data_IF_331265192384
#
_entry.id   IF_331265192384
#
_cell.length_a   1.000
_cell.length_b   1.000
_cell.length_c   1.000
_cell.angle_alpha   90.00
_cell.angle_beta   90.00
_cell.angle_gamma   90.00
#
_symmetry.space_group_name_H-M   'P 1'
#
loop_
_entity.id
_entity.type
_entity.pdbx_description
1 polymer ?
#
# COMPACT_ATOMS: atom_id res chain seq x y z
N UNK A 1 7.09 9.61 -11.18
CA UNK A 1 6.85 8.08 -11.70
C UNK A 1 8.37 7.42 -11.35
N UNK A 2 9.38 7.87 -11.58
CA UNK A 2 10.41 7.52 -11.23
C UNK A 2 10.66 6.43 -9.90
N UNK A 3 10.47 8.15 -9.24
CA UNK A 3 10.81 7.67 -7.81
C UNK A 3 10.13 6.21 -7.19
N UNK A 4 8.52 6.44 -7.55
CA UNK A 4 7.16 5.76 -7.30
C UNK A 4 7.68 4.29 -7.75
N UNK A 5 7.91 4.23 -9.17
CA UNK A 5 8.61 3.14 -9.90
C UNK A 5 9.95 2.10 -8.73
N UNK A 6 10.70 3.46 -8.53
CA UNK A 6 12.24 3.01 -7.93
C UNK A 6 11.74 2.25 -5.93
N UNK A 7 10.96 2.66 -5.69
CA UNK A 7 10.07 2.51 -4.49
C UNK A 7 9.55 1.35 -4.49
N UNK A 8 8.61 0.63 -5.20
CA UNK A 8 7.98 -0.51 -5.86
C UNK A 8 9.01 -1.09 -5.76
N UNK A 9 9.95 -0.99 -6.81
CA UNK A 9 11.32 -2.11 -7.30
C UNK A 9 11.83 -2.32 -5.64
N UNK A 10 12.20 -1.90 -5.09
CA UNK A 10 12.81 -1.87 -4.19
C UNK A 10 12.26 -2.81 -2.92
N UNK A 11 10.83 -2.62 -2.57
CA UNK A 11 9.72 -3.15 -1.92
C UNK A 11 9.90 -5.00 -2.79
N UNK A 12 9.88 -4.89 -4.00
CA UNK A 12 9.40 -6.60 -4.27
C UNK A 12 10.68 -6.83 -4.53
N UNK A 13 12.14 -6.11 -4.13
CA UNK A 13 13.13 -6.84 -3.97
C UNK A 13 13.66 -7.27 -2.88
N UNK A 14 13.28 -6.83 -1.88
CA UNK A 14 12.98 -6.95 0.09
C UNK A 14 12.00 -8.06 0.51
N UNK A 15 10.63 -7.96 -0.53
CA UNK A 15 9.40 -8.84 0.12
C UNK A 15 9.15 -9.19 -1.58
N UNK A 16 9.78 -10.47 -1.82
CA UNK A 16 9.24 -11.06 -3.57
C UNK A 16 8.22 -11.55 -3.67
N UNK A 17 7.42 -12.34 -2.35
CA UNK A 17 6.36 -12.71 -2.14
C UNK A 17 5.04 -11.75 -2.28
N UNK A 18 5.73 -10.50 -1.97
CA UNK A 18 4.46 -9.35 -1.27
C UNK A 18 3.55 -8.71 -2.57
N UNK A 19 1.95 -8.51 -2.53
CA UNK A 19 2.37 -7.73 -3.64
C UNK A 19 1.85 -6.79 -3.06
N UNK A 20 2.26 -5.52 -4.07
CA UNK A 20 2.30 -3.79 -3.63
C UNK A 20 0.77 -3.40 -3.76
N UNK A 21 0.10 -2.49 -2.86
CA UNK A 21 -0.64 -1.89 -3.38
C UNK A 21 -0.87 0.01 -2.76
N UNK A 22 -0.90 0.76 -3.63
CA UNK A 22 -0.83 2.21 -3.72
C UNK A 22 -2.14 2.73 -3.19
N UNK A 23 -2.80 3.06 -2.48
CA UNK A 23 -3.77 3.60 -1.75
C UNK A 23 -3.59 5.45 -2.64
N UNK A 24 -4.64 5.77 -3.11
CA UNK A 24 -4.16 7.15 -3.53
C UNK A 24 -5.59 8.07 -3.85
N UNK A 25 -5.71 9.50 -4.19
CA UNK A 25 -6.32 10.42 -4.39
C UNK A 25 -7.09 10.03 -5.65
N UNK A 26 -8.28 9.31 -5.85
CA UNK A 26 -8.82 9.23 -7.23
C UNK A 26 -8.60 10.09 -8.28
N UNK A 27 -8.36 11.65 -7.88
CA UNK A 27 -8.20 12.41 -8.68
C UNK A 27 -6.48 12.59 -8.90
N UNK A 28 -5.62 11.26 -8.31
CA UNK A 28 -4.17 12.07 -9.09
C UNK A 28 -3.81 11.17 -10.37
N UNK A 29 -3.00 11.39 -10.66
CA UNK A 29 -2.86 11.15 -12.90
C UNK A 29 -1.65 10.71 -12.53
N UNK A 30 -1.15 9.05 -12.32
CA UNK A 30 -0.24 8.57 -12.15
C UNK A 30 -0.73 7.23 -12.63
N UNK A 31 0.25 6.46 -12.81
CA UNK A 31 0.09 5.30 -13.83
C UNK A 31 1.67 4.99 -13.19
N UNK A 32 1.87 3.09 -13.04
CA UNK A 32 2.34 2.24 -12.39
C UNK A 32 2.36 1.29 -13.39
N UNK A 33 3.58 0.59 -13.30
CA UNK A 33 4.08 -0.43 -14.34
C UNK A 33 2.92 -1.92 -14.29
N UNK A 34 2.26 -2.09 -15.52
CA UNK A 34 1.13 -3.40 -14.70
C UNK A 34 2.04 -4.46 -14.11
N UNK A 35 1.55 -4.91 -12.70
CA UNK A 35 1.83 -5.88 -12.43
C UNK A 35 2.97 -5.86 -11.67
N UNK A 36 3.50 -4.34 -11.50
CA UNK A 36 4.38 -3.76 -10.07
C UNK A 36 3.42 -3.60 -8.73
N UNK A 37 2.48 -2.98 -9.22
CA UNK A 37 1.46 -2.66 -8.38
C UNK A 37 0.16 -2.87 -8.07
N UNK A 38 -0.51 -2.50 -8.02
CA UNK A 38 -2.36 -2.42 -7.45
C UNK A 38 -2.51 -1.36 -7.23
N UNK A 39 -3.47 -0.28 -7.91
CA UNK A 39 -3.48 1.22 -7.17
C UNK A 39 -4.98 1.13 -6.71
N UNK A 40 -5.23 1.28 -6.14
CA UNK A 40 -6.60 1.48 -5.15
C UNK A 40 -6.91 3.01 -4.54
N UNK A 41 -7.68 3.48 -5.47
CA UNK A 41 -8.49 5.05 -5.27
C UNK A 41 -9.10 4.64 -4.12
N UNK A 42 -9.15 5.71 -2.89
CA UNK A 42 -9.88 5.92 -1.50
C UNK A 42 -10.20 7.39 -1.60
N UNK A 43 -11.42 7.65 -1.92
CA UNK A 43 -12.27 8.58 -1.76
C UNK A 43 -11.85 9.56 -0.18
N UNK A 44 -11.95 10.66 -0.21
CA UNK A 44 -11.26 11.71 0.51
C UNK A 44 -10.61 12.86 0.33
N UNK A 45 -10.54 13.65 1.43
CA UNK A 45 -9.62 14.63 1.63
C UNK A 45 -8.55 14.99 1.34
N UNK A 46 -7.50 15.34 0.32
CA UNK A 46 -6.16 15.10 -0.02
C UNK A 46 -5.52 16.84 0.35
N UNK A 47 -6.62 17.22 0.81
CA UNK A 47 -5.68 19.11 0.75
C UNK A 47 -4.86 18.52 1.46
N UNK A 48 -3.77 19.72 2.15
CA UNK A 48 -2.69 19.83 2.53
C UNK A 48 -2.59 19.87 4.14
N UNK A 49 -3.47 20.37 4.37
CA UNK A 49 -4.14 20.82 6.26
C UNK A 49 -4.54 19.20 6.75
N UNK A 50 -4.90 18.39 6.02
CA UNK A 50 -6.22 16.94 5.81
C UNK A 50 -4.95 16.01 5.84
N UNK A 51 -3.88 16.23 5.44
CA UNK A 51 -2.96 14.78 5.07
C UNK A 51 -2.90 13.50 5.75
N UNK A 52 -2.71 14.54 6.94
CA UNK A 52 -2.49 13.60 8.31
C UNK A 52 -3.86 12.58 8.45
N UNK A 53 -4.62 13.36 8.54
CA UNK A 53 -6.19 12.47 9.59
C UNK A 53 -6.64 11.97 7.99
N UNK A 54 -6.42 12.32 6.87
CA UNK A 54 -6.90 11.10 5.74
C UNK A 54 -6.31 10.29 5.51
N UNK A 55 -4.78 10.04 6.08
CA UNK A 55 -3.97 8.93 5.64
C UNK A 55 -4.69 7.77 6.56
N UNK A 56 -5.40 8.20 7.73
CA UNK A 56 -5.70 7.11 9.01
C UNK A 56 -7.15 7.13 8.05
N UNK A 57 -8.35 7.65 7.81
CA UNK A 57 -9.12 7.59 7.09
C UNK A 57 -8.95 6.43 5.69
N UNK A 58 -7.93 6.50 4.91
CA UNK A 58 -7.66 6.17 3.90
C UNK A 58 -6.94 4.47 4.26
N UNK A 59 -6.65 4.66 5.42
CA UNK A 59 -5.81 2.99 6.26
C UNK A 59 -7.93 2.33 6.47
N UNK A 60 -8.41 3.16 7.17
CA UNK A 60 -9.54 2.56 7.11
C UNK A 60 -10.36 2.15 6.32
N UNK A 61 -10.63 3.30 5.81
CA UNK A 61 -11.54 2.72 4.02
C UNK A 61 -11.15 1.42 3.59
N UNK A 62 -9.64 1.28 3.58
CA UNK A 62 -9.04 0.38 2.68
C UNK A 62 -9.54 -1.21 3.44
N UNK A 63 -9.29 -1.36 4.99
CA UNK A 63 -9.27 -2.32 5.96
C UNK A 63 -11.14 -2.43 5.81
N UNK A 64 -12.24 -1.60 5.73
CA UNK A 64 -13.35 -2.28 5.39
C UNK A 64 -13.45 -3.03 4.35
N UNK A 65 -13.24 -1.92 3.02
CA UNK A 65 -13.22 -2.63 2.05
C UNK A 65 -12.31 -4.71 2.08
N UNK A 66 -11.48 -4.51 2.43
CA UNK A 66 -10.84 -6.00 2.61
C UNK A 66 -11.65 -6.95 3.58
N UNK A 67 -12.20 -5.52 4.95
CA UNK A 67 -12.90 -6.70 5.50
C UNK A 67 -13.94 -7.63 4.45
N UNK A 68 -14.60 -7.08 3.80
CA UNK A 68 -15.73 -7.08 2.61
C UNK A 68 -15.39 -8.69 1.73
N UNK A 69 -14.25 -8.55 1.48
CA UNK A 69 -13.16 -9.43 0.49
C UNK A 69 -13.16 -10.52 1.59
N UNK A 70 -12.22 -10.34 2.88
CA UNK A 70 -12.19 -11.89 3.35
C UNK A 70 -13.05 -12.55 4.14
N UNK A 71 -13.87 -12.24 4.56
CA UNK A 71 -15.43 -12.67 4.81
C UNK A 71 -15.94 -14.08 3.80
N UNK A 72 -15.18 -13.62 2.48
CA UNK A 72 -15.22 -14.70 1.62
C UNK A 72 -14.40 -15.64 1.20
N UNK A 73 -13.14 -15.74 1.96
CA UNK A 73 -11.51 -16.59 2.10
C UNK A 73 -11.30 -17.13 2.83
N UNK A 74 -10.69 -18.65 3.28
CA UNK A 74 -10.38 -18.72 4.58
C UNK A 74 -8.50 -18.51 4.71
N UNK A 75 -8.28 -17.54 3.88
CA UNK A 75 -6.55 -17.26 3.99
C UNK A 75 -6.56 -16.10 4.87
N UNK A 76 -5.83 -15.97 5.85
CA UNK A 76 -5.02 -14.90 6.61
C UNK A 76 -4.48 -13.88 5.81
N UNK A 77 -4.37 -12.76 5.46
CA UNK A 77 -3.81 -12.01 4.80
C UNK A 77 -3.33 -10.57 5.97
N UNK A 78 -2.23 -10.72 5.56
CA UNK A 78 -1.51 -9.60 6.88
C UNK A 78 -1.15 -8.49 5.84
N UNK A 79 -1.39 -7.21 6.55
CA UNK A 79 -0.77 -5.64 5.70
C UNK A 79 -0.07 -5.42 6.64
N UNK A 80 0.89 -4.78 6.04
CA UNK A 80 2.01 -3.39 6.56
C UNK A 80 1.47 -2.17 6.26
N UNK A 81 1.20 -1.40 6.80
CA UNK A 81 0.89 -0.09 6.04
C UNK A 81 2.02 0.75 6.49
N UNK A 82 2.79 1.60 5.17
CA UNK A 82 3.52 2.29 5.69
C UNK A 82 3.77 4.21 4.87
N UNK A 83 4.04 4.58 5.52
CA UNK A 83 4.34 5.97 4.69
C UNK A 83 5.15 5.91 3.70
N UNK A 84 5.32 6.91 2.49
CA UNK A 84 5.56 7.17 1.30
C UNK A 84 7.14 7.54 1.71
N UNK A 85 7.41 8.01 2.61
CA UNK A 85 9.08 8.67 2.73
C UNK A 85 9.93 7.29 3.62
N UNK A 86 9.39 6.33 3.58
CA UNK A 86 9.82 4.88 4.49
C UNK A 86 10.47 4.02 2.94
N UNK A 87 11.27 3.58 3.18
CA UNK A 87 11.93 2.77 2.32
C UNK A 87 12.35 1.72 3.31
N UNK A 88 11.93 -0.04 2.73
CA UNK A 88 12.01 -1.24 3.21
C UNK A 88 14.05 -1.03 2.33
N UNK A 89 14.93 -1.46 2.97
CA UNK A 89 16.14 -1.66 2.84
C UNK A 89 17.01 -2.93 2.81
N UNK A 90 16.48 -3.85 3.54
CA UNK A 90 16.19 -5.36 3.80
C UNK A 90 15.46 -6.52 3.70
N UNK A 91 15.58 -7.20 3.86
CA UNK A 91 14.56 -8.68 3.71
C UNK A 91 14.29 -8.61 5.33
N UNK A 92 12.45 -8.02 5.09
CA UNK A 92 11.77 -8.27 5.81
C UNK A 92 11.46 -9.85 6.27
N UNK A 93 11.26 -10.30 5.76
CA UNK A 93 10.61 -11.87 5.78
C UNK A 93 11.09 -12.39 6.85
N UNK A 94 12.20 -12.78 7.49
CA UNK A 94 12.79 -13.01 8.59
C UNK A 94 11.75 -12.20 9.86
N UNK A 95 11.06 -11.51 9.90
CA UNK A 95 10.50 -11.16 10.54
C UNK A 95 9.03 -11.90 11.23
N UNK A 96 8.80 -12.26 10.04
CA UNK A 96 7.39 -13.13 9.63
C UNK A 96 7.16 -14.53 9.38
N UNK A 97 8.37 -14.94 9.38
CA UNK A 97 8.80 -16.84 9.74
C UNK A 97 8.37 -16.82 10.76
N UNK A 98 7.75 -16.83 11.89
CA UNK A 98 7.22 -17.39 12.94
C UNK A 98 6.07 -17.18 12.70
N UNK A 99 5.23 -16.28 11.42
CA UNK A 99 4.05 -16.34 11.27
C UNK A 99 3.67 -17.18 10.43
N UNK A 100 2.41 -18.41 10.38
CA UNK A 100 2.45 -19.23 9.02
C UNK A 100 1.80 -19.36 8.18
N UNK A 101 1.14 -18.00 7.63
CA UNK A 101 0.43 -17.89 6.70
C UNK A 101 0.77 -16.68 6.15
N UNK A 102 1.02 -16.42 4.87
CA UNK A 102 0.55 -14.96 4.16
C UNK A 102 0.50 -15.15 2.88
N UNK A 103 0.15 -13.83 2.51
CA UNK A 103 -0.26 -13.28 0.94
C UNK A 103 0.38 -11.63 1.71
N UNK A 104 1.18 -11.34 1.49
CA UNK A 104 1.87 -9.53 2.10
C UNK A 104 1.26 -8.92 1.45
N UNK A 105 0.34 -7.78 1.53
CA UNK A 105 -0.03 -6.61 1.25
C UNK A 105 0.88 -5.20 1.61
N UNK A 106 1.64 -4.89 0.87
CA UNK A 106 2.18 -3.56 1.53
C UNK A 106 1.54 -2.38 0.63
N UNK A 107 0.66 -1.26 1.83
CA UNK A 107 0.20 -0.89 1.85
C UNK A 107 0.34 1.08 1.39
N UNK A 108 0.73 1.52 0.58
CA UNK A 108 1.26 2.86 0.13
C UNK A 108 0.74 4.23 -0.05
N UNK A 109 0.35 5.16 1.13
CA UNK A 109 -0.75 6.01 0.59
C UNK A 109 -0.17 7.27 -0.48
N UNK A 110 -0.22 7.80 -1.96
CA UNK A 110 -0.03 8.90 -2.20
C UNK A 110 -0.82 10.01 -2.12
N UNK A 111 -0.70 10.90 -1.43
CA UNK A 111 -1.42 12.07 -1.34
C UNK A 111 -0.84 13.01 -2.42
N UNK A 112 -1.44 13.53 -3.05
CA UNK A 112 -1.26 14.30 -4.52
C UNK A 112 0.08 15.24 -4.56
N UNK A 113 0.72 14.68 -5.26
CA UNK A 113 1.94 15.77 -5.52
C UNK A 113 1.06 16.80 -6.45
N UNK A 114 1.61 18.03 -5.84
CA UNK A 114 1.64 19.52 -6.33
C UNK A 114 2.37 19.84 -7.35
N UNK A 115 1.23 20.12 -8.23
CA UNK A 115 1.31 20.97 -9.60
C UNK A 115 1.52 22.10 -9.27
#
# INVERSE_FOLDING_TARGET
>A
MTILNTFISFIKVSMPRSDVIILTDPGSKFSVNQGSATLLPIEGNYSRGNLMLQRIKTYIGFLEQKLVEFDRTERLNHFVLTDSDIAVVDDLGHIFEKIHIFIWLLLFVITKGNH
#
